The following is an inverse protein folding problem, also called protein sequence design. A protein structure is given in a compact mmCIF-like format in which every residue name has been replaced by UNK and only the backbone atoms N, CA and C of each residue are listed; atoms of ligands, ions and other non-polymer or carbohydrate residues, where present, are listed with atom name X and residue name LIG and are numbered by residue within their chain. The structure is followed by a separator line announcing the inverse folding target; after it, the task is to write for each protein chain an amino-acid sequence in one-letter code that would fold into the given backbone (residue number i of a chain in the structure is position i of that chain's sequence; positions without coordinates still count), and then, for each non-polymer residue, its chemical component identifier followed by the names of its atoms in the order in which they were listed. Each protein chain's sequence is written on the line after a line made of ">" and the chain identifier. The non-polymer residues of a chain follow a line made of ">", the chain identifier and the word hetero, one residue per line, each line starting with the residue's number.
data_IF_230657158330
#
_entry.id   IF_230657158330
#
_cell.length_a   1.000
_cell.length_b   1.000
_cell.length_c   1.000
_cell.angle_alpha   90.00
_cell.angle_beta   90.00
_cell.angle_gamma   90.00
#
_symmetry.space_group_name_H-M   'P 1'
#
loop_
_entity.id
_entity.type
_entity.pdbx_description
1 polymer ?
#
# COMPACT_ATOMS: atom_id res chain seq x y z
N UNK A 1 -22.26 6.85 -8.95
CA UNK A 1 -22.54 5.70 -10.03
C UNK A 1 -23.41 6.50 -11.17
N UNK A 2 -23.87 7.70 -11.26
CA UNK A 2 -24.96 8.40 -12.50
C UNK A 2 -24.09 8.29 -13.42
N UNK A 3 -22.58 8.38 -13.58
CA UNK A 3 -22.16 8.65 -14.98
C UNK A 3 -20.96 7.62 -15.31
N UNK A 4 -21.24 6.15 -15.34
CA UNK A 4 -20.61 5.01 -15.49
C UNK A 4 -19.11 4.44 -15.04
N UNK A 5 -19.43 5.19 -13.45
CA UNK A 5 -17.88 5.05 -12.81
C UNK A 5 -18.39 4.47 -11.45
N UNK A 6 -17.42 3.11 -11.34
CA UNK A 6 -17.59 2.45 -9.88
C UNK A 6 -17.03 3.60 -8.98
N UNK A 7 -17.52 3.13 -7.89
CA UNK A 7 -17.10 3.66 -6.19
C UNK A 7 -16.43 2.22 -5.83
N UNK A 8 -15.59 2.68 -4.97
CA UNK A 8 -15.22 2.11 -4.20
C UNK A 8 -15.70 1.68 -2.41
N UNK A 9 -16.24 1.25 -1.20
CA UNK A 9 -16.53 1.79 -0.27
C UNK A 9 -15.92 1.43 0.90
N UNK A 10 -15.38 1.95 1.70
CA UNK A 10 -14.42 0.99 2.79
C UNK A 10 -14.62 1.54 4.36
N UNK A 11 -14.63 0.40 4.99
CA UNK A 11 -14.15 1.34 6.51
C UNK A 11 -13.29 2.34 6.84
N UNK A 12 -13.14 3.33 7.60
CA UNK A 12 -12.33 3.87 7.76
C UNK A 12 -11.05 3.98 8.02
N UNK A 13 -11.35 3.27 9.82
CA UNK A 13 -10.13 2.32 10.69
C UNK A 13 -10.27 0.79 10.65
N UNK A 14 -10.01 -0.03 9.33
CA UNK A 14 -10.45 -1.40 9.65
C UNK A 14 -9.19 -1.88 9.00
N UNK A 15 -8.47 -2.85 8.77
CA UNK A 15 -7.88 -3.81 8.09
C UNK A 15 -8.04 -5.21 7.60
N UNK A 16 -7.17 -5.37 6.23
CA UNK A 16 -7.06 -6.93 5.40
C UNK A 16 -8.05 -6.76 4.52
N UNK A 17 -8.54 -5.81 4.17
CA UNK A 17 -9.93 -5.74 3.04
C UNK A 17 -11.37 -5.87 3.37
N UNK A 18 -11.10 -6.01 4.61
CA UNK A 18 -12.49 -6.27 5.65
C UNK A 18 -13.37 -5.07 5.37
N UNK A 19 -14.99 -5.59 5.00
CA UNK A 19 -15.65 -4.52 4.36
C UNK A 19 -15.45 -3.38 3.31
N UNK A 20 -14.71 -3.92 2.32
CA UNK A 20 -13.81 -3.07 1.08
C UNK A 20 -14.67 -3.92 0.21
N UNK A 21 -15.66 -2.73 -0.84
CA UNK A 21 -16.41 -3.24 -1.72
C UNK A 21 -16.19 -2.42 -2.96
N UNK A 22 -16.28 -2.68 -4.11
CA UNK A 22 -16.37 -2.37 -5.54
C UNK A 22 -17.78 -1.90 -5.49
N UNK A 23 -18.42 -0.79 -6.16
CA UNK A 23 -19.99 -0.90 -6.51
C UNK A 23 -20.07 -0.21 -7.75
N UNK A 24 -20.64 -1.26 -8.25
CA UNK A 24 -20.81 -0.42 -9.89
C UNK A 24 -22.71 -0.64 -10.23
N UNK A 25 -23.18 -0.63 -9.18
CA UNK A 25 -24.44 -0.56 -9.33
C UNK A 25 -25.41 0.32 -8.41
N UNK A 26 -25.89 1.54 -8.43
CA UNK A 26 -26.71 2.25 -7.35
C UNK A 26 -27.36 1.47 -6.36
N UNK A 27 -28.61 0.32 -7.04
CA UNK A 27 -28.91 -0.56 -5.84
C UNK A 27 -28.24 -0.92 -4.84
N UNK A 28 -27.35 -1.54 -5.07
CA UNK A 28 -25.55 -1.78 -3.81
C UNK A 28 -25.26 -1.08 -3.46
N UNK A 29 -25.55 0.28 -3.76
CA UNK A 29 -24.48 1.00 -2.84
C UNK A 29 -24.84 0.97 -0.65
N UNK A 30 -26.38 0.93 -1.00
CA UNK A 30 -26.72 0.57 0.33
C UNK A 30 -26.34 -0.03 1.66
N UNK A 31 -26.00 -1.34 0.95
CA UNK A 31 -25.87 -2.49 1.19
C UNK A 31 -24.33 -2.56 1.84
N UNK A 32 -23.29 -1.87 0.70
CA UNK A 32 -21.89 -1.90 0.65
C UNK A 32 -21.89 -0.74 1.84
N UNK A 33 -22.63 0.07 1.47
CA UNK A 33 -22.63 1.31 3.01
C UNK A 33 -22.28 0.29 4.40
N UNK A 34 -23.56 -0.09 4.43
CA UNK A 34 -24.08 -1.12 5.74
C UNK A 34 -22.48 -2.24 5.95
N UNK A 35 -22.28 -2.67 5.46
CA UNK A 35 -21.64 -3.78 5.48
C UNK A 35 -19.91 -2.80 5.61
N UNK A 36 -19.63 -1.80 5.21
CA UNK A 36 -18.21 -1.25 5.53
C UNK A 36 -18.45 -0.43 7.22
N UNK A 37 -19.91 0.56 7.48
CA UNK A 37 -19.65 0.54 8.64
C UNK A 37 -19.76 -0.42 9.90
N UNK A 38 -20.23 -1.71 9.55
CA UNK A 38 -20.15 -2.77 10.25
C UNK A 38 -18.65 -3.16 10.66
N UNK A 39 -17.62 -2.75 9.86
CA UNK A 39 -15.91 -3.18 10.23
C UNK A 39 -15.65 -2.43 10.56
N UNK A 40 -15.77 -0.99 10.68
CA UNK A 40 -15.49 0.52 11.36
C UNK A 40 -15.53 0.68 12.66
N UNK A 41 -14.56 0.56 13.76
CA UNK A 41 -14.78 0.79 15.39
C UNK A 41 -15.72 2.07 15.31
N UNK A 42 -15.15 3.18 14.20
CA UNK A 42 -16.07 4.55 14.67
C UNK A 42 -17.51 4.54 13.92
N UNK A 43 -17.54 4.04 13.53
CA UNK A 43 -18.61 3.58 12.70
C UNK A 43 -18.59 4.46 11.09
N UNK A 44 -17.34 5.11 10.79
CA UNK A 44 -17.06 5.51 9.69
C UNK A 44 -17.24 4.88 8.48
N UNK A 45 -17.61 5.89 6.92
CA UNK A 45 -17.09 4.57 5.54
C UNK A 45 -16.72 5.80 5.13
N UNK A 46 -15.57 5.71 4.24
CA UNK A 46 -15.18 6.61 2.94
C UNK A 46 -15.79 5.56 1.96
N UNK A 47 -15.81 6.64 0.93
CA UNK A 47 -16.38 6.61 -0.68
C UNK A 47 -15.37 7.20 -1.79
N UNK A 48 -14.74 6.34 -2.52
CA UNK A 48 -13.87 6.95 -3.64
C UNK A 48 -14.45 6.43 -4.89
N UNK A 49 -14.12 6.95 -6.07
CA UNK A 49 -13.94 6.46 -7.07
C UNK A 49 -12.93 5.27 -7.20
N UNK A 50 -13.81 4.09 -7.50
CA UNK A 50 -12.39 3.04 -8.41
C UNK A 50 -11.76 3.67 -8.92
N UNK A 51 -10.42 3.63 -9.37
CA UNK A 51 -9.23 3.63 -9.82
C UNK A 51 -9.24 2.39 -10.62
N UNK A 52 -8.86 1.83 -11.93
CA UNK A 52 -8.29 0.77 -12.53
C UNK A 52 -7.04 0.96 -12.96
N UNK A 53 -5.49 -0.13 -12.91
CA UNK A 53 -4.21 -0.23 -13.12
C UNK A 53 -3.52 -1.06 -12.14
N UNK A 54 -2.69 -0.85 -12.85
CA UNK A 54 -1.42 -1.86 -11.57
C UNK A 54 -1.62 -1.11 -10.28
N UNK A 55 -1.25 -2.22 -9.20
CA UNK A 55 -1.35 -1.85 -8.07
C UNK A 55 -0.32 -2.28 -7.31
N UNK A 56 0.63 -1.45 -6.33
CA UNK A 56 1.37 -1.56 -5.93
C UNK A 56 1.92 -1.61 -4.31
N UNK A 57 2.09 -2.29 -3.86
CA UNK A 57 2.40 -1.55 -1.78
C UNK A 57 4.20 -1.43 -2.18
N UNK A 58 4.70 -0.36 -0.97
CA UNK A 58 5.47 0.30 -0.80
C UNK A 58 5.84 0.03 0.81
N UNK A 59 6.85 0.35 0.71
CA UNK A 59 7.49 -0.07 2.31
C UNK A 59 8.50 0.92 2.79
N UNK A 60 8.47 1.95 3.23
CA UNK A 60 9.40 3.39 3.49
C UNK A 60 9.62 3.14 5.04
N UNK A 61 11.44 3.64 4.71
CA UNK A 61 11.89 4.00 6.31
C UNK A 61 11.97 5.81 6.72
N UNK A 62 11.63 6.20 7.28
CA UNK A 62 11.42 8.16 7.32
C UNK A 62 12.65 8.04 8.56
N UNK A 63 13.19 9.18 8.33
CA UNK A 63 14.24 9.54 9.65
C UNK A 63 14.75 10.96 8.78
N UNK A 64 14.72 12.18 9.85
CA UNK A 64 14.66 13.10 9.54
C UNK A 64 13.49 14.08 8.77
N UNK A 65 12.59 13.47 8.20
CA UNK A 65 11.86 13.82 7.50
C UNK A 65 11.99 13.01 5.84
N UNK A 66 13.20 12.60 6.33
CA UNK A 66 13.62 12.12 4.94
C UNK A 66 12.94 11.05 4.39
N UNK A 67 12.33 10.30 3.74
CA UNK A 67 11.91 8.84 3.29
C UNK A 67 12.22 8.45 2.36
N UNK A 68 12.31 6.93 2.59
CA UNK A 68 12.92 6.33 1.77
C UNK A 68 12.75 4.78 1.58
N UNK A 69 12.08 4.65 0.34
CA UNK A 69 10.94 3.57 0.03
C UNK A 69 12.15 2.39 -0.64
N UNK A 70 12.07 1.23 0.51
CA UNK A 70 12.81 0.39 0.44
C UNK A 70 12.54 -0.68 -0.48
N UNK A 71 11.12 -1.02 -0.06
CA UNK A 71 10.27 -1.90 -0.74
C UNK A 71 9.25 -1.65 -1.60
N UNK A 72 9.29 -2.30 -2.32
CA UNK A 72 8.38 -1.99 -3.70
C UNK A 72 7.87 -3.24 -4.04
N UNK A 73 6.40 -3.57 -4.52
CA UNK A 73 6.10 -4.95 -4.62
C UNK A 73 4.93 -4.50 -5.63
N UNK A 74 5.31 -5.36 -6.74
CA UNK A 74 3.72 -5.29 -7.74
C UNK A 74 3.08 -6.36 -6.57
N UNK A 75 1.61 -5.96 -6.53
CA UNK A 75 0.56 -6.47 -6.48
C UNK A 75 -0.46 -7.27 -6.83
N UNK A 76 -1.02 -9.09 -6.43
CA UNK A 76 -1.80 -9.77 -7.30
C UNK A 76 -2.89 -9.73 -6.83
N UNK A 77 -3.75 -9.82 -8.16
CA UNK A 77 -5.67 -9.73 -7.74
C UNK A 77 -6.16 -10.48 -9.05
N UNK A 78 -5.00 -11.75 -9.19
CA UNK A 78 -5.20 -12.29 -10.14
C UNK A 78 -7.21 -12.87 -10.84
N UNK A 79 -7.20 -12.95 -9.25
CA UNK A 79 -9.35 -13.20 -9.05
C UNK A 79 -10.04 -12.23 -9.11
N UNK A 80 -9.71 -11.51 -9.27
CA UNK A 80 -10.36 -10.35 -9.12
C UNK A 80 -11.75 -10.03 -9.16
N UNK A 81 -11.88 -10.26 -10.62
CA UNK A 81 -13.62 -10.28 -11.27
C UNK A 81 -14.03 -11.31 -10.45
N UNK A 82 -13.24 -12.61 -10.73
CA UNK A 82 -14.21 -13.61 -9.93
C UNK A 82 -14.50 -13.74 -8.43
N UNK A 83 -13.69 -12.40 -7.55
CA UNK A 83 -14.35 -11.97 -6.04
C UNK A 83 -15.29 -11.01 -6.04
N UNK A 84 -15.44 -10.56 -7.03
CA UNK A 84 -16.19 -8.81 -7.06
C UNK A 84 -17.89 -9.21 -6.38
N UNK A 85 -18.01 -8.28 -5.32
CA UNK A 85 -17.13 -7.15 -5.10
C UNK A 85 -16.05 -6.85 -4.51
N UNK A 86 -15.37 -7.88 -4.10
CA UNK A 86 -14.25 -7.99 -2.65
C UNK A 86 -12.99 -7.81 -3.76
N UNK A 87 -12.28 -7.01 -3.00
CA UNK A 87 -11.02 -6.96 -3.11
C UNK A 87 -9.90 -8.56 -2.29
N UNK A 88 -9.67 -9.28 -3.32
CA UNK A 88 -9.13 -10.88 -2.92
C UNK A 88 -7.63 -10.37 -3.13
N UNK A 89 -6.21 -9.85 -2.68
CA UNK A 89 -5.28 -9.81 -3.05
C UNK A 89 -4.62 -10.99 -3.02
N UNK A 90 -3.79 -12.12 -3.57
CA UNK A 90 -2.98 -13.20 -4.34
C UNK A 90 -1.60 -13.43 -4.08
N UNK A 91 -0.97 -12.14 -3.27
CA UNK A 91 0.34 -12.34 -3.87
C UNK A 91 0.77 -10.85 -3.95
N UNK A 92 2.43 -11.14 -4.14
CA UNK A 92 2.79 -10.21 -4.28
C UNK A 92 4.40 -10.04 -5.07
N UNK A 93 4.57 -9.48 -5.71
CA UNK A 93 6.28 -9.89 -7.20
C UNK A 93 7.28 -8.81 -6.61
N UNK A 94 8.34 -9.10 -6.10
CA UNK A 94 9.52 -8.13 -6.37
C UNK A 94 10.75 -8.48 -6.92
N UNK A 95 11.21 -7.73 -7.47
CA UNK A 95 11.13 -6.25 -7.96
C UNK A 95 9.87 -5.91 -8.88
N UNK A 96 9.32 -4.86 -8.61
CA UNK A 96 8.36 -4.73 -9.69
C UNK A 96 8.14 -4.36 -10.84
N UNK A 97 7.78 -4.88 -11.89
CA UNK A 97 7.82 -4.73 -13.43
C UNK A 97 7.34 -3.26 -13.69
N UNK A 98 7.17 -2.29 -13.13
CA UNK A 98 6.47 -1.43 -13.33
C UNK A 98 7.54 -0.44 -14.18
N UNK A 99 7.82 1.02 -15.14
CA UNK A 99 8.54 1.01 -15.77
C UNK A 99 9.11 2.39 -14.65
N UNK A 100 10.69 2.75 -14.54
CA UNK A 100 11.50 3.55 -13.61
C UNK A 100 10.94 4.87 -13.67
N UNK A 101 10.51 5.13 -14.56
CA UNK A 101 9.81 6.28 -14.52
C UNK A 101 8.43 6.33 -13.47
N UNK A 102 7.81 5.72 -13.31
CA UNK A 102 6.37 5.11 -12.82
C UNK A 102 7.10 4.86 -11.68
N UNK A 103 7.62 4.27 -10.80
CA UNK A 103 8.27 3.63 -9.29
C UNK A 103 9.05 5.07 -9.24
N UNK A 104 9.53 6.13 -10.00
CA UNK A 104 10.24 7.30 -9.37
C UNK A 104 8.70 8.20 -9.09
N UNK A 105 7.64 7.99 -9.62
CA UNK A 105 6.31 9.25 -9.59
C UNK A 105 6.05 8.48 -8.03
N UNK A 106 6.07 7.44 -7.46
CA UNK A 106 5.30 6.55 -6.90
C UNK A 106 6.37 7.02 -5.31
N UNK A 107 7.48 6.62 -5.49
CA UNK A 107 8.55 6.86 -4.63
C UNK A 107 8.38 8.80 -3.74
N UNK A 108 8.21 9.53 -5.47
CA UNK A 108 7.66 11.07 -4.83
C UNK A 108 6.41 11.31 -4.19
N UNK A 109 5.65 10.24 -4.91
CA UNK A 109 3.89 10.52 -3.79
C UNK A 109 3.93 10.26 -2.56
N UNK A 110 4.84 8.97 -1.72
CA UNK A 110 4.37 8.30 -0.99
C UNK A 110 5.77 9.29 0.10
N UNK A 111 6.58 10.07 -0.33
CA UNK A 111 7.67 11.12 0.50
C UNK A 111 6.32 12.00 0.85
N UNK A 112 5.86 12.96 -0.60
CA UNK A 112 5.20 13.90 0.09
C UNK A 112 4.09 13.46 0.68
N UNK A 113 2.99 12.33 0.73
CA UNK A 113 2.44 11.84 1.98
C UNK A 113 2.94 11.70 3.05
N UNK A 114 3.90 11.15 3.45
CA UNK A 114 4.39 10.90 4.50
C UNK A 114 4.37 12.02 5.15
N UNK A 115 5.35 12.96 4.54
CA UNK A 115 5.36 14.26 5.33
C UNK A 115 4.07 15.20 4.76
N UNK A 116 3.57 14.96 4.75
CA UNK A 116 2.15 15.71 4.79
C UNK A 116 0.98 15.22 6.00
N UNK A 117 1.28 14.01 6.26
CA UNK A 117 1.27 13.20 7.31
C UNK A 117 1.72 13.66 8.95
N UNK A 118 2.60 14.16 8.84
CA UNK A 118 3.58 14.55 9.95
C UNK A 118 4.59 13.74 10.60
N UNK A 119 5.22 12.55 9.53
CA UNK A 119 5.96 11.66 9.85
C UNK A 119 7.29 12.08 9.73
N UNK A 120 8.34 12.14 10.50
CA UNK A 120 9.31 12.67 10.80
C UNK A 120 10.30 11.50 10.89
N UNK A 121 9.86 10.65 11.72
CA UNK A 121 10.54 9.61 11.81
C UNK A 121 9.97 8.33 12.05
N UNK A 122 10.03 6.77 12.07
CA UNK A 122 9.29 5.74 11.85
C UNK A 122 9.22 4.70 10.38
N UNK A 123 8.21 4.40 10.41
CA UNK A 123 7.89 3.36 9.12
C UNK A 123 6.47 3.94 8.30
N UNK A 124 6.39 3.78 6.71
CA UNK A 124 5.23 4.44 5.87
C UNK A 124 5.13 3.22 5.24
N UNK A 125 4.01 2.25 5.45
CA UNK A 125 3.06 1.47 4.48
C UNK A 125 2.33 2.23 3.47
N UNK A 126 2.40 2.26 2.25
CA UNK A 126 1.68 2.49 1.37
C UNK A 126 1.18 1.77 0.30
N UNK A 127 -0.21 1.77 -0.06
CA UNK A 127 -0.67 1.04 -1.18
C UNK A 127 -1.32 1.90 -2.62
N UNK A 128 -0.98 1.49 -3.62
CA UNK A 128 -0.89 2.71 -4.55
C UNK A 128 -1.43 2.19 -5.90
N UNK A 129 -1.72 2.79 -6.49
CA UNK A 129 -2.83 2.49 -8.02
C UNK A 129 -2.23 3.15 -8.70
N UNK A 130 -1.97 2.16 -10.40
CA UNK A 130 -1.30 3.90 -10.59
C UNK A 130 -2.68 3.44 -12.32
N UNK A 131 -3.23 4.54 -11.99
CA UNK A 131 -4.31 5.22 -12.98
C UNK A 131 -3.98 6.23 -14.28
N UNK A 132 -4.07 5.68 -15.30
CA UNK A 132 -3.95 6.42 -16.45
C UNK A 132 -2.31 6.65 -16.61
N UNK A 133 -1.54 5.76 -15.98
CA UNK A 133 0.04 6.18 -15.60
C UNK A 133 0.44 6.79 -14.49
N UNK A 134 -0.07 7.67 -14.02
CA UNK A 134 -0.15 8.00 -12.78
C UNK A 134 -0.67 7.62 -11.48
N UNK A 135 -0.18 7.74 -10.48
CA UNK A 135 0.03 7.25 -9.18
C UNK A 135 -0.99 7.80 -8.10
N UNK A 136 -1.57 7.13 -7.72
CA UNK A 136 -2.92 7.50 -6.84
C UNK A 136 -2.48 6.80 -5.02
N UNK A 137 -3.16 7.48 -3.95
CA UNK A 137 -2.59 6.62 -2.80
C UNK A 137 -4.29 5.71 -2.48
N UNK A 138 -4.11 4.71 -2.41
CA UNK A 138 -5.23 3.82 -2.23
C UNK A 138 -5.28 3.79 -0.78
N UNK A 139 -3.71 3.97 -0.12
CA UNK A 139 -4.12 3.55 1.36
C UNK A 139 -2.26 3.99 1.98
N UNK A 140 -2.08 4.76 3.05
CA UNK A 140 -1.11 5.04 4.33
C UNK A 140 -1.29 4.70 5.47
N UNK A 141 -0.29 4.20 5.60
CA UNK A 141 -0.68 3.86 7.22
C UNK A 141 1.18 3.99 7.76
N UNK A 142 1.36 4.73 8.97
CA UNK A 142 2.17 4.94 9.88
C UNK A 142 3.08 3.57 10.56
N UNK A 143 3.11 2.26 9.95
CA UNK A 143 3.18 0.82 10.45
C UNK A 143 3.78 0.28 9.09
N UNK A 144 4.44 -1.12 10.26
CA UNK A 144 5.28 -2.17 9.45
C UNK A 144 3.85 -2.93 8.43
N UNK A 145 4.09 -3.38 7.30
CA UNK A 145 3.24 -4.53 6.88
C UNK A 145 3.30 -5.41 7.24
N UNK A 146 2.02 -6.67 6.83
CA UNK A 146 1.91 -8.15 7.33
C UNK A 146 2.52 -8.95 5.92
N UNK A 147 2.04 -9.83 6.51
CA UNK A 147 2.36 -11.06 4.95
C UNK A 147 4.02 -11.39 4.86
N UNK A 148 4.88 -11.19 5.78
CA UNK A 148 6.08 -11.00 5.21
C UNK A 148 6.86 -10.24 4.58
N UNK A 149 6.17 -9.38 4.22
CA UNK A 149 6.58 -8.04 3.48
C UNK A 149 8.08 -7.14 3.71
N UNK A 150 8.02 -7.02 5.12
CA UNK A 150 8.82 -5.78 5.92
C UNK A 150 9.80 -6.75 6.02
N UNK A 151 9.81 -8.33 6.42
CA UNK A 151 10.39 -9.16 7.51
C UNK A 151 11.15 -10.63 6.72
N UNK A 152 10.73 -10.36 5.47
CA UNK A 152 11.47 -11.10 4.60
C UNK A 152 11.63 -10.93 2.63
N UNK A 153 10.02 -10.57 2.40
CA UNK A 153 10.56 -10.17 0.84
C UNK A 153 11.52 -9.14 0.86
N UNK A 154 11.05 -8.02 1.35
CA UNK A 154 12.32 -6.64 1.36
C UNK A 154 13.89 -7.32 1.65
N UNK A 155 14.37 -8.04 2.92
CA UNK A 155 15.43 -8.56 2.91
C UNK A 155 15.82 -9.56 1.93
N UNK A 156 15.36 -10.49 1.69
CA UNK A 156 15.57 -10.99 0.50
C UNK A 156 15.90 -10.38 -0.61
N UNK A 157 15.00 -9.66 -1.21
CA UNK A 157 15.04 -9.10 -2.45
C UNK A 157 16.13 -7.70 -2.36
N UNK A 158 16.29 -6.97 -1.43
CA UNK A 158 16.94 -5.58 -1.42
C UNK A 158 18.58 -5.99 -0.50
N UNK A 159 18.32 -7.10 -0.15
CA UNK A 159 19.41 -7.02 0.66
C UNK A 159 19.73 -6.15 2.33
N UNK A 160 18.02 -5.01 2.46
CA UNK A 160 18.38 -4.45 3.57
C UNK A 160 17.82 -5.24 4.85
N UNK A 161 18.23 -4.66 6.04
CA UNK A 161 17.82 -5.65 7.47
C UNK A 161 16.77 -4.49 7.76
N UNK A 162 15.84 -4.09 7.12
CA UNK A 162 14.65 -3.50 7.34
C UNK A 162 14.27 -3.50 8.78
N UNK A 163 13.80 -4.62 9.23
CA UNK A 163 13.41 -4.19 10.77
C UNK A 163 14.54 -3.54 11.65
N UNK A 164 15.42 -4.01 11.32
CA UNK A 164 16.72 -3.60 11.89
C UNK A 164 16.78 -2.21 11.91
N UNK A 165 16.68 -1.67 11.10
CA UNK A 165 17.00 -0.26 10.66
C UNK A 165 15.37 0.36 11.53
N UNK A 166 14.53 0.09 11.04
CA UNK A 166 12.73 0.51 12.04
C UNK A 166 13.00 0.30 13.31
N UNK A 167 13.73 -0.61 13.75
CA UNK A 167 14.23 -0.73 15.57
C UNK A 167 15.07 0.71 15.73
N UNK A 168 16.04 0.86 14.87
CA UNK A 168 17.17 1.92 15.28
C UNK A 168 16.31 3.24 15.21
N UNK A 169 15.66 3.22 14.29
CA UNK A 169 14.71 4.81 14.57
C UNK A 169 14.02 4.37 15.65
N UNK A 170 13.27 3.74 15.64
CA UNK A 170 11.79 3.82 16.93
C UNK A 170 12.90 4.11 18.19
N UNK A 171 14.23 3.69 18.14
CA UNK A 171 14.92 4.49 19.47
C UNK A 171 15.59 5.41 19.19
N UNK A 172 15.77 6.58 18.24
CA UNK A 172 16.13 7.37 18.41
C UNK A 172 17.77 6.98 17.47
N UNK A 173 17.93 6.34 17.50
CA UNK A 173 19.44 5.95 16.65
C UNK A 173 19.76 6.20 15.30
N UNK A 174 20.67 6.48 15.01
CA UNK A 174 20.83 7.26 13.47
C UNK A 174 21.05 5.73 13.00
N UNK A 175 20.35 5.92 11.83
CA UNK A 175 20.40 4.86 10.67
C UNK A 175 20.74 5.81 9.11
N UNK A 176 22.30 5.34 8.24
CA UNK A 176 22.90 5.58 7.55
C UNK A 176 22.37 5.34 6.09
N UNK A 177 22.19 6.54 5.22
CA UNK A 177 21.75 6.34 4.18
C UNK A 177 21.91 4.76 3.47
N UNK A 178 23.75 4.36 3.31
CA UNK A 178 23.96 3.10 3.05
C UNK A 178 22.74 1.47 4.02
N UNK A 179 22.46 1.91 5.09
CA UNK A 179 21.58 0.98 5.69
C UNK A 179 20.32 0.75 4.94
N UNK A 180 19.82 1.80 3.92
CA UNK A 180 18.59 2.19 3.82
C UNK A 180 18.69 2.05 2.25
N UNK A 181 19.84 1.81 1.74
CA UNK A 181 20.10 1.80 0.16
C UNK A 181 19.97 -0.22 -0.16
N UNK A 182 19.29 -0.36 -0.95
CA UNK A 182 19.42 -2.19 -1.66
C UNK A 182 20.71 -2.00 -2.41
N UNK A 183 21.39 -3.44 -1.94
CA UNK A 183 22.78 -3.97 -2.39
C UNK A 183 22.24 -5.17 -2.98
N UNK A 184 21.52 -5.08 -3.23
CA UNK A 184 21.37 -6.77 -4.55
C UNK A 184 19.24 -6.05 -5.35
N UNK A 185 18.99 -7.10 -6.12
CA UNK A 185 17.70 -7.28 -6.59
C UNK A 185 17.46 -8.42 -7.05
N UNK A 186 16.69 -9.49 -5.76
CA UNK A 186 16.77 -10.66 -6.20
C UNK A 186 15.17 -11.19 -6.38
N UNK A 187 14.66 -11.69 -7.31
CA UNK A 187 13.66 -11.87 -7.50
C UNK A 187 12.74 -12.90 -6.14
N UNK A 188 11.86 -12.29 -5.75
CA UNK A 188 10.98 -13.01 -4.79
C UNK A 188 9.24 -12.67 -5.08
N UNK A 189 9.02 -13.98 -4.72
CA UNK A 189 7.21 -14.36 -5.43
C UNK A 189 6.26 -14.61 -3.74
N UNK A 190 5.66 -14.13 -3.61
CA UNK A 190 4.55 -14.40 -2.75
C UNK A 190 3.36 -14.78 -3.40
N UNK A 191 2.96 -16.40 -2.86
CA UNK A 191 1.36 -16.37 -3.55
C UNK A 191 0.71 -16.89 -2.15
N UNK A 192 -0.88 -16.19 -1.56
CA UNK A 192 -1.29 -16.90 -0.80
C UNK A 192 -2.80 -18.20 -1.16
#
# INVERSE_FOLDING_TARGET
>A
VERGRDLVIKPVDSRGSRGVQRVAQVQDLATAFMLARSYSPSERVMVEQYLTGPQVSTESLVTGGRCYTVGFSDRNYEYLERYAPFFIENGGDLPSQLPQETQDKVHALVARAASAMGVTDGTVKGDIVIHNGEPYVIELAARLSGGFFCTREIPLNTGVDFIGAAIKIALGESVSEAEMTPSRSVPVVQRY
#
